data_IF_135414252076
#
_entry.id   IF_135414252076
#
_cell.length_a   1.000
_cell.length_b   1.000
_cell.length_c   1.000
_cell.angle_alpha   90.00
_cell.angle_beta   90.00
_cell.angle_gamma   90.00
#
_symmetry.space_group_name_H-M   'P 1'
#
loop_
_entity.id
_entity.type
_entity.pdbx_description
1 polymer ?
#
# COMPACT_ATOMS: atom_id res chain seq x y z
N UNK A 1 -14.50 -0.74 12.09
CA UNK A 1 -15.09 -1.24 11.04
C UNK A 1 -13.88 -1.76 10.49
N UNK A 2 -14.04 -3.23 10.21
CA UNK A 2 -13.29 -3.92 9.74
C UNK A 2 -13.28 -3.72 8.48
N UNK A 3 -12.11 -3.14 7.51
CA UNK A 3 -12.66 -3.02 5.85
C UNK A 3 -12.58 -4.22 4.75
N UNK A 4 -13.51 -4.61 3.65
CA UNK A 4 -13.76 -5.50 2.65
C UNK A 4 -12.18 -5.45 1.50
N UNK A 5 -11.60 -6.18 1.30
CA UNK A 5 -10.43 -6.49 0.09
C UNK A 5 -11.06 -5.42 -1.00
N UNK A 6 -9.99 -4.79 -1.21
CA UNK A 6 -10.47 -3.63 -2.40
C UNK A 6 -11.03 -2.63 -1.88
N UNK A 7 -11.87 -2.09 -0.55
CA UNK A 7 -12.46 -1.41 0.04
C UNK A 7 -11.62 -0.36 0.08
N UNK A 8 -11.96 0.95 -0.52
CA UNK A 8 -12.24 2.45 -0.07
C UNK A 8 -12.32 2.66 1.41
N UNK A 9 -11.75 3.70 1.95
CA UNK A 9 -11.89 3.93 3.19
C UNK A 9 -11.39 5.12 3.73
N UNK A 10 -11.56 5.49 4.68
CA UNK A 10 -11.08 6.78 5.81
C UNK A 10 -10.15 6.34 6.87
N UNK A 11 -8.68 6.98 6.56
CA UNK A 11 -7.90 6.33 7.47
C UNK A 11 -7.09 7.00 8.59
N UNK A 12 -7.21 7.18 9.88
CA UNK A 12 -6.54 8.00 10.69
C UNK A 12 -5.54 7.69 11.24
N UNK A 13 -4.68 7.97 12.12
CA UNK A 13 -3.81 7.56 13.03
C UNK A 13 -4.55 7.50 14.46
N UNK A 14 -4.57 6.62 15.39
CA UNK A 14 -4.65 6.64 16.61
C UNK A 14 -2.82 6.51 17.12
N UNK A 15 -2.49 7.59 18.00
CA UNK A 15 -1.02 7.24 18.65
C UNK A 15 -1.12 7.06 20.10
N UNK A 16 -2.76 7.24 20.57
CA UNK A 16 -2.78 6.29 21.62
C UNK A 16 -3.14 5.18 21.89
N UNK A 17 -4.00 4.61 20.94
CA UNK A 17 -3.97 2.79 20.82
C UNK A 17 -3.00 2.02 20.45
N UNK A 18 -2.02 2.72 19.50
CA UNK A 18 -0.80 2.54 19.07
C UNK A 18 0.07 2.20 20.32
N UNK A 19 0.74 2.75 21.22
CA UNK A 19 1.38 2.71 22.16
C UNK A 19 0.94 2.67 23.59
N UNK A 20 -0.05 2.60 23.76
CA UNK A 20 -1.19 1.73 24.38
C UNK A 20 -0.30 0.75 25.74
N UNK A 21 0.63 -0.14 25.01
CA UNK A 21 0.89 -1.05 25.69
C UNK A 21 1.80 -0.75 26.46
N UNK A 22 2.85 0.81 26.37
CA UNK A 22 3.68 1.02 26.77
C UNK A 22 3.41 1.70 28.43
N UNK A 23 2.09 2.00 28.67
CA UNK A 23 1.35 2.05 29.82
C UNK A 23 2.05 3.84 30.73
N UNK A 24 2.39 4.16 30.15
CA UNK A 24 3.42 5.33 30.42
C UNK A 24 2.46 6.86 30.30
N UNK A 25 2.72 8.03 31.25
CA UNK A 25 1.94 8.85 31.47
C UNK A 25 2.80 9.86 30.50
N UNK A 26 4.10 10.22 30.61
CA UNK A 26 4.42 11.21 29.63
C UNK A 26 4.54 10.00 28.35
N UNK A 27 4.45 9.27 27.21
CA UNK A 27 4.06 8.73 26.15
C UNK A 27 2.52 9.24 26.10
N UNK A 28 1.58 8.74 27.29
CA UNK A 28 0.11 9.12 27.09
C UNK A 28 -0.16 10.68 26.61
N UNK A 29 0.41 11.70 27.09
CA UNK A 29 0.50 13.11 27.05
C UNK A 29 1.41 13.49 25.53
N UNK A 30 2.46 12.73 24.94
CA UNK A 30 3.07 13.41 23.68
C UNK A 30 2.37 12.85 22.74
N UNK A 31 1.30 11.69 23.01
CA UNK A 31 0.68 10.77 22.03
C UNK A 31 -0.98 11.81 21.70
N UNK A 32 -1.61 12.26 23.15
CA UNK A 32 -2.46 13.58 22.92
C UNK A 32 -2.50 14.67 21.98
N UNK A 33 -1.17 15.05 22.17
CA UNK A 33 -0.79 16.41 21.70
C UNK A 33 -0.63 15.79 20.06
N UNK A 34 0.20 14.58 19.78
CA UNK A 34 0.28 14.48 18.10
C UNK A 34 -0.76 14.65 17.33
N UNK A 35 -1.31 16.00 16.45
CA UNK A 35 -1.85 16.29 15.08
C UNK A 35 -2.23 14.83 14.17
N UNK A 36 -3.44 14.38 13.98
CA UNK A 36 -3.52 13.29 13.37
C UNK A 36 -4.59 13.88 12.56
N UNK A 37 -3.80 13.66 11.08
CA UNK A 37 -5.14 14.16 9.57
C UNK A 37 -5.45 12.69 9.49
N UNK A 38 -6.95 13.13 8.67
CA UNK A 38 -7.57 11.49 7.59
C UNK A 38 -6.88 11.66 5.97
N UNK A 39 -6.64 10.13 6.12
CA UNK A 39 -6.49 9.63 4.80
C UNK A 39 -7.01 8.79 4.11
N UNK A 40 -6.81 8.28 2.61
CA UNK A 40 -7.84 7.76 1.61
C UNK A 40 -6.69 6.63 1.65
N UNK A 41 -7.64 5.38 1.78
CA UNK A 41 -6.91 4.55 1.84
C UNK A 41 -7.77 3.16 1.40
N UNK A 42 -7.07 2.33 0.39
CA UNK A 42 -7.69 1.05 -0.14
C UNK A 42 -7.47 0.15 0.52
N UNK A 43 -8.01 -1.22 1.11
CA UNK A 43 -7.55 -2.65 2.18
C UNK A 43 -7.38 -3.59 0.81
N UNK A 44 -6.39 -3.35 1.16
CA UNK A 44 -5.12 -4.50 0.24
C UNK A 44 -5.12 -6.15 0.91
N UNK A 45 -4.73 -6.41 2.08
CA UNK A 45 -4.99 -7.94 2.69
C UNK A 45 -4.67 -7.50 3.94
N UNK A 46 -5.52 -8.61 4.25
CA UNK A 46 -5.17 -8.89 6.05
C UNK A 46 -4.31 -9.77 6.40
N UNK A 47 -3.14 -9.31 7.47
CA UNK A 47 -2.30 -10.13 7.78
C UNK A 47 -2.20 -11.07 8.73
N UNK A 48 -3.56 -10.64 9.31
CA UNK A 48 -4.18 -11.73 10.37
C UNK A 48 -5.86 -11.79 10.11
N UNK A 49 -6.33 -12.91 10.80
CA UNK A 49 -7.48 -13.46 10.84
C UNK A 49 -8.41 -12.79 11.90
N UNK A 50 -9.31 -12.49 11.45
CA UNK A 50 -10.17 -11.93 12.84
C UNK A 50 -11.07 -12.54 13.49
N UNK A 51 -9.73 -13.27 14.50
CA UNK A 51 -10.72 -14.29 15.37
C UNK A 51 -10.91 -13.82 16.57
N UNK A 52 -12.53 -14.42 17.06
CA UNK A 52 -13.52 -13.69 18.27
C UNK A 52 -12.21 -13.33 19.35
N UNK A 53 -12.62 -12.73 20.20
CA UNK A 53 -11.22 -11.91 21.25
C UNK A 53 -10.31 -11.42 20.87
N UNK A 54 -9.77 -11.57 19.75
CA UNK A 54 -9.00 -10.90 18.93
C UNK A 54 -9.33 -9.08 19.40
N UNK A 55 -8.43 -8.17 19.97
CA UNK A 55 -8.71 -6.97 19.89
C UNK A 55 -8.76 -5.99 18.93
N UNK A 56 -7.77 -6.97 17.86
CA UNK A 56 -7.21 -5.95 16.29
C UNK A 56 -7.16 -7.01 15.54
N UNK A 57 -7.23 -6.43 14.36
CA UNK A 57 -6.76 -7.24 13.23
C UNK A 57 -5.90 -6.73 12.33
N UNK A 58 -4.35 -7.03 11.48
CA UNK A 58 -3.62 -6.46 11.24
C UNK A 58 -4.15 -6.46 9.73
N UNK A 59 -3.57 -5.35 8.77
CA UNK A 59 -3.92 -5.10 8.18
C UNK A 59 -2.70 -4.58 6.90
N UNK A 60 -2.97 -4.69 5.45
CA UNK A 60 -2.31 -3.65 4.52
C UNK A 60 -3.46 -3.03 3.66
N UNK A 61 -2.80 -1.62 3.75
CA UNK A 61 -3.86 -0.76 2.93
C UNK A 61 -2.99 0.26 1.94
N UNK A 62 -3.12 0.43 0.82
CA UNK A 62 -2.37 1.45 -0.18
C UNK A 62 -3.38 2.76 0.26
N UNK A 63 -2.03 3.96 0.07
CA UNK A 63 -2.72 4.80 0.09
C UNK A 63 -3.26 5.67 -0.45
N UNK A 64 -3.88 6.51 -0.64
CA UNK A 64 -4.79 7.69 -2.36
C UNK A 64 -4.27 8.78 -2.00
N UNK A 65 -3.72 8.95 -3.31
CA UNK A 65 -2.95 10.63 -3.37
C UNK A 65 -4.40 11.18 -4.62
N UNK A 66 -4.76 12.49 -4.07
CA UNK A 66 -5.33 13.33 -5.43
C UNK A 66 -4.03 14.28 -6.15
N UNK A 67 -3.93 13.91 -7.51
CA UNK A 67 -3.30 14.43 -8.48
C UNK A 67 -2.13 13.07 -8.49
N UNK A 68 -1.25 13.24 -9.14
CA UNK A 68 0.25 13.04 -9.48
C UNK A 68 0.73 12.92 -8.01
N UNK A 69 1.16 11.76 -7.47
CA UNK A 69 2.00 12.70 -6.14
C UNK A 69 3.43 13.14 -6.58
N UNK A 70 3.99 14.01 -5.66
CA UNK A 70 5.23 14.77 -5.93
C UNK A 70 6.59 13.69 -5.71
N UNK A 71 6.31 12.46 -5.47
CA UNK A 71 7.19 11.26 -5.01
C UNK A 71 8.13 11.79 -3.65
N UNK A 72 9.20 10.89 -3.64
CA UNK A 72 10.22 10.97 -2.97
C UNK A 72 11.45 11.02 -3.13
N UNK A 73 11.99 12.09 -3.64
CA UNK A 73 13.24 11.56 -3.98
C UNK A 73 14.67 11.24 -3.67
N UNK A 74 14.95 11.61 -2.53
CA UNK A 74 15.41 11.59 -1.57
C UNK A 74 15.66 9.85 -1.42
N UNK A 75 14.27 9.19 -1.37
CA UNK A 75 13.92 7.54 -1.00
C UNK A 75 13.90 6.80 -2.15
N UNK A 76 14.37 7.32 -3.28
CA UNK A 76 14.13 6.68 -5.02
C UNK A 76 12.58 6.76 -5.05
N UNK A 77 12.00 7.17 -4.74
CA UNK A 77 10.41 7.40 -5.09
C UNK A 77 10.21 8.41 -6.13
N UNK A 78 9.74 7.98 -7.43
CA UNK A 78 9.38 9.00 -8.33
C UNK A 78 7.91 9.36 -8.44
N UNK A 79 7.22 10.31 -9.34
CA UNK A 79 6.10 10.31 -9.32
C UNK A 79 5.39 9.32 -10.43
N UNK A 80 6.14 8.98 -10.92
CA UNK A 80 5.36 7.77 -12.04
C UNK A 80 5.02 6.65 -11.35
N UNK A 81 5.82 6.34 -10.04
CA UNK A 81 5.81 5.24 -9.09
C UNK A 81 4.22 4.85 -8.55
N UNK A 82 2.97 5.24 -9.39
CA UNK A 82 1.69 5.34 -8.71
C UNK A 82 0.42 4.20 -10.03
N UNK A 83 -0.43 4.57 -9.40
CA UNK A 83 -1.49 3.88 -10.65
C UNK A 83 -3.19 4.74 -10.76
N UNK A 84 -3.38 5.26 -11.72
CA UNK A 84 -4.66 5.95 -11.86
C UNK A 84 -5.67 4.79 -10.95
N UNK A 85 -6.79 5.95 -10.83
CA UNK A 85 -8.00 5.37 -10.04
C UNK A 85 -9.12 5.92 -11.63
N UNK A 86 -10.39 5.15 -11.84
CA UNK A 86 -11.15 5.13 -12.76
C UNK A 86 -11.67 6.93 -11.95
N UNK A 87 -11.90 8.16 -12.41
CA UNK A 87 -11.93 8.35 -14.17
C UNK A 87 -10.62 8.33 -14.79
N UNK A 88 -9.42 8.44 -14.34
CA UNK A 88 -8.61 9.28 -14.42
C UNK A 88 -8.41 8.41 -15.57
N UNK A 89 -7.49 8.55 -16.50
CA UNK A 89 -6.48 7.58 -17.42
C UNK A 89 -5.07 8.31 -18.05
N UNK A 90 -4.75 9.57 -17.88
CA UNK A 90 -3.61 10.24 -17.41
C UNK A 90 -2.48 9.47 -16.70
N UNK A 91 -1.30 8.87 -17.13
CA UNK A 91 -0.17 8.46 -15.99
C UNK A 91 0.93 8.17 -17.50
N UNK A 92 1.80 8.89 -17.07
CA UNK A 92 3.28 8.91 -17.54
C UNK A 92 3.09 7.46 -18.19
N UNK A 93 3.57 6.54 -17.48
CA UNK A 93 3.71 4.69 -17.49
C UNK A 93 2.60 4.53 -18.50
N UNK A 94 1.28 5.61 -18.98
CA UNK A 94 -0.07 4.82 -19.42
C UNK A 94 -0.41 3.69 -19.35
N UNK A 95 -0.41 3.51 -17.36
CA UNK A 95 -0.66 2.70 -16.64
C UNK A 95 -2.32 2.35 -16.85
N UNK A 96 -2.50 1.65 -16.72
CA UNK A 96 -4.64 0.90 -17.04
C UNK A 96 -4.82 1.99 -15.31
N UNK A 97 -6.13 2.58 -15.27
CA UNK A 97 -6.70 2.61 -14.29
C UNK A 97 -7.33 1.77 -13.27
N UNK A 98 -7.22 1.72 -11.90
CA UNK A 98 -8.17 0.86 -11.55
C UNK A 98 -9.68 1.23 -11.23
N UNK A 99 -10.57 0.15 -11.21
CA UNK A 99 -11.96 0.89 -11.77
C UNK A 99 -12.55 0.36 -10.29
N UNK A 100 -13.11 1.74 -9.19
CA UNK A 100 -13.94 1.41 -8.44
C UNK A 100 -15.55 0.95 -8.65
N UNK A 101 -16.15 0.64 -7.59
CA UNK A 101 -17.70 -0.12 -8.01
C UNK A 101 -18.42 1.26 -8.22
N UNK A 102 -18.17 2.60 -7.31
CA UNK A 102 -18.48 3.62 -7.93
C UNK A 102 -17.64 4.51 -7.78
N UNK A 103 -17.63 5.47 -8.50
CA UNK A 103 -16.48 6.76 -9.02
C UNK A 103 -16.03 7.30 -7.50
N UNK A 104 -15.59 7.53 -6.92
CA UNK A 104 -14.88 8.42 -5.79
C UNK A 104 -14.97 9.57 -5.67
N UNK A 105 -15.56 10.16 -4.37
CA UNK A 105 -15.79 11.56 -4.34
C UNK A 105 -14.71 12.59 -5.12
N UNK A 106 -13.51 12.32 -4.79
CA UNK A 106 -12.57 13.54 -5.38
C UNK A 106 -12.33 13.00 -7.02
N UNK A 107 -12.15 14.10 -8.18
CA UNK A 107 -11.58 13.64 -9.25
C UNK A 107 -9.93 13.56 -9.05
N UNK A 108 -9.15 12.92 -10.03
CA UNK A 108 -7.55 12.85 -10.44
C UNK A 108 -7.01 12.14 -9.06
N UNK A 109 -7.39 11.17 -8.79
CA UNK A 109 -6.87 9.98 -7.95
C UNK A 109 -5.78 8.76 -8.11
N UNK A 110 -5.14 8.96 -7.39
CA UNK A 110 -4.24 7.88 -7.95
C UNK A 110 -3.44 6.68 -6.69
N UNK A 111 -3.32 5.68 -6.76
CA UNK A 111 -2.55 4.77 -5.76
C UNK A 111 -0.95 4.96 -5.49
N UNK A 112 -0.50 5.61 -4.95
CA UNK A 112 1.39 6.03 -5.32
C UNK A 112 1.60 4.24 -4.62
N UNK A 113 1.93 3.99 -5.50
CA UNK A 113 2.78 2.33 -5.13
C UNK A 113 3.89 2.46 -4.26
N UNK A 114 4.56 3.19 -3.95
CA UNK A 114 5.41 3.07 -2.24
C UNK A 114 4.76 3.85 -1.61
N UNK A 115 3.37 4.26 -1.19
CA UNK A 115 2.61 4.71 -0.31
C UNK A 115 1.54 3.44 0.80
N UNK A 116 2.19 2.71 0.80
CA UNK A 116 1.86 1.25 1.59
C UNK A 116 1.94 1.20 3.01
N UNK A 117 1.11 1.09 3.62
CA UNK A 117 0.77 0.72 5.38
C UNK A 117 0.28 -0.57 5.60
N UNK A 118 1.23 -1.31 6.74
CA UNK A 118 0.85 -2.18 7.67
C UNK A 118 0.07 -1.41 8.83
N UNK A 119 -1.27 -1.78 9.28
CA UNK A 119 -1.73 -1.12 10.26
C UNK A 119 -2.57 -2.19 11.19
N UNK A 120 -3.22 -1.76 12.03
CA UNK A 120 -3.92 -2.69 12.92
C UNK A 120 -5.63 -1.77 13.27
N UNK A 121 -6.55 -2.22 13.49
CA UNK A 121 -7.59 -2.05 12.79
C UNK A 121 -8.23 -2.68 14.07
N UNK A 122 -9.56 -2.19 14.71
CA UNK A 122 -10.52 -2.71 15.69
C UNK A 122 -11.03 -3.72 15.33
N UNK A 123 -10.98 -4.79 16.01
CA UNK A 123 -11.86 -5.44 15.55
C UNK A 123 -13.30 -5.87 16.09
N UNK A 124 -14.62 -5.12 15.22
CA UNK A 124 -15.49 -5.03 15.45
C UNK A 124 -16.55 -6.03 15.02
N UNK A 125 -16.38 -6.77 14.03
CA UNK A 125 -16.89 -8.65 13.50
C UNK A 125 -17.21 -9.29 15.04
N UNK A 126 -18.70 -9.32 14.87
CA UNK A 126 -19.67 -10.01 15.18
C UNK A 126 -19.35 -11.42 14.61
N UNK A 127 -18.98 -12.68 15.22
CA UNK A 127 -19.04 -13.86 14.41
C UNK A 127 -20.20 -14.23 13.99
N UNK A 128 -20.69 -14.65 12.71
CA UNK A 128 -21.77 -14.82 12.01
C UNK A 128 -22.77 -13.55 11.38
N UNK A 129 -22.61 -11.92 12.00
CA UNK A 129 -22.94 -11.31 11.84
C UNK A 129 -22.71 -10.80 9.81
N UNK A 130 -23.95 -10.32 8.99
CA UNK A 130 -23.20 -9.98 7.63
C UNK A 130 -22.46 -8.90 7.58
N UNK A 131 -21.39 -9.41 6.74
CA UNK A 131 -20.35 -8.34 6.51
C UNK A 131 -21.13 -7.16 5.87
N UNK A 132 -21.20 -6.08 5.93
CA UNK A 132 -21.85 -5.13 5.15
C UNK A 132 -21.43 -4.48 3.61
N UNK A 133 -21.75 -5.16 2.97
CA UNK A 133 -21.48 -4.53 1.26
C UNK A 133 -20.97 -3.31 1.53
N UNK A 134 -19.25 -3.33 0.42
CA UNK A 134 -18.82 -1.88 0.94
C UNK A 134 -19.70 -0.80 -0.56
N UNK A 135 -19.60 0.50 0.01
CA UNK A 135 -19.96 1.49 -1.42
C UNK A 135 -19.03 1.75 -2.17
N UNK A 136 -17.75 1.85 -1.90
CA UNK A 136 -16.86 2.27 -2.62
C UNK A 136 -15.60 0.66 -3.01
N UNK A 137 -15.57 -0.15 -3.38
CA UNK A 137 -14.72 -1.11 -3.84
C UNK A 137 -14.11 -1.27 -4.89
N UNK A 138 -13.13 -1.56 -5.39
CA UNK A 138 -12.29 -1.94 -6.46
C UNK A 138 -13.76 -3.62 -7.10
N UNK A 139 -14.02 -3.08 -8.45
CA UNK A 139 -15.10 -3.82 -9.40
C UNK A 139 -14.43 -5.33 -9.50
N UNK A 140 -13.48 -5.07 -10.00
CA UNK A 140 -12.63 -6.68 -10.02
C UNK A 140 -11.98 -7.10 -8.88
N UNK A 141 -12.25 -8.22 -8.59
CA UNK A 141 -10.99 -9.38 -7.71
C UNK A 141 -9.75 -9.14 -8.32
N UNK A 142 -9.84 -8.98 -9.73
CA UNK A 142 -8.61 -9.59 -10.29
C UNK A 142 -7.55 -8.26 -10.31
N UNK A 143 -8.46 -6.54 -10.22
CA UNK A 143 -7.33 -5.23 -10.14
C UNK A 143 -6.76 -5.31 -8.93
N UNK A 144 -6.83 -5.83 -7.82
CA UNK A 144 -7.01 -6.20 -6.88
C UNK A 144 -5.11 -7.03 -6.44
N UNK A 145 -5.38 -8.14 -7.64
CA UNK A 145 -3.91 -8.47 -7.22
C UNK A 145 -3.22 -7.88 -8.70
N UNK A 146 -3.63 -7.35 -9.83
CA UNK A 146 -3.03 -6.22 -10.36
C UNK A 146 -2.45 -5.07 -9.97
N UNK A 147 -2.87 -4.76 -9.26
CA UNK A 147 -2.65 -3.23 -8.03
C UNK A 147 -1.27 -4.31 -7.16
N UNK A 148 -1.48 -5.02 -6.64
CA UNK A 148 -0.01 -6.05 -5.90
C UNK A 148 1.12 -6.08 -6.92
N UNK A 149 1.04 -6.38 -8.24
CA UNK A 149 1.75 -7.00 -9.53
C UNK A 149 2.49 -5.27 -9.34
N UNK A 150 1.82 -4.06 -9.85
CA UNK A 150 2.20 -3.32 -10.43
C UNK A 150 3.25 -2.63 -8.95
N UNK A 151 2.96 -2.82 -7.57
CA UNK A 151 3.65 -2.17 -6.21
C UNK A 151 4.75 -3.38 -5.80
N UNK A 152 4.85 -4.51 -7.07
CA UNK A 152 6.08 -5.33 -7.09
C UNK A 152 7.44 -4.57 -7.74
N UNK A 153 6.47 -4.15 -8.79
CA UNK A 153 7.33 -3.56 -10.36
C UNK A 153 7.93 -2.45 -9.59
N UNK A 154 7.26 -1.64 -9.19
CA UNK A 154 7.70 -0.20 -8.60
C UNK A 154 8.71 -0.15 -7.81
N UNK A 155 8.81 -1.44 -6.72
CA UNK A 155 9.82 -1.72 -5.61
C UNK A 155 10.76 -2.12 -6.30
N UNK A 156 10.90 -2.70 -7.23
CA UNK A 156 11.91 -3.37 -8.12
C UNK A 156 12.66 -2.03 -8.53
N UNK A 157 11.63 -1.31 -9.11
CA UNK A 157 12.50 0.01 -9.47
C UNK A 157 13.00 1.04 -8.88
N UNK A 158 12.44 1.00 -7.67
CA UNK A 158 12.90 1.92 -6.61
C UNK A 158 14.06 1.41 -6.29
N UNK A 159 14.77 0.29 -5.72
CA UNK A 159 15.69 -0.77 -5.59
C UNK A 159 16.57 -0.55 -6.65
N UNK A 160 16.28 -0.51 -7.98
CA UNK A 160 17.43 -0.16 -9.01
C UNK A 160 17.80 0.96 -9.03
N UNK A 161 17.17 2.05 -8.75
CA UNK A 161 17.80 3.51 -8.74
C UNK A 161 18.67 3.57 -7.47
N UNK A 162 18.40 3.07 -6.30
CA UNK A 162 19.19 2.73 -4.70
C UNK A 162 20.71 2.71 -5.48
N UNK A 163 21.01 1.25 -6.14
CA UNK A 163 21.89 0.94 -6.47
C UNK A 163 22.74 1.44 -7.21
N UNK A 164 21.86 1.78 -8.34
CA UNK A 164 22.50 2.86 -9.46
C UNK A 164 23.35 3.70 -8.77
N UNK A 165 22.81 4.50 -7.79
CA UNK A 165 23.57 5.87 -7.47
C UNK A 165 24.95 5.61 -6.03
N UNK A 166 24.67 4.28 -5.60
CA UNK A 166 25.84 3.51 -5.45
C UNK A 166 26.92 3.26 -5.79
N UNK A 167 26.71 2.81 -6.64
CA UNK A 167 27.64 2.22 -8.01
C UNK A 167 28.50 3.62 -8.46
N UNK A 168 27.73 4.63 -8.31
CA UNK A 168 27.90 6.30 -8.83
C UNK A 168 28.66 6.68 -7.80
N UNK A 169 28.70 6.75 -6.88
CA UNK A 169 29.56 7.25 -5.36
C UNK A 169 30.63 6.66 -4.98
N UNK A 170 30.76 5.53 -5.69
CA UNK A 170 32.25 4.61 -5.12
C UNK A 170 33.29 4.40 -6.08
N UNK A 171 33.01 5.38 -7.40
CA UNK A 171 34.24 5.21 -8.39
C UNK A 171 34.92 5.96 -8.19
N UNK A 172 35.20 7.28 -7.44
CA UNK A 172 35.97 8.15 -7.78
C UNK A 172 36.71 8.62 -6.33
N UNK A 173 37.71 7.79 -6.46
CA UNK A 173 39.36 8.42 -5.42
C UNK A 173 39.81 6.62 -5.79
N UNK A 174 41.10 6.83 -6.80
CA UNK A 174 42.12 5.34 -6.78
C UNK A 174 42.89 5.56 -7.63
N UNK A 175 43.34 6.46 -8.50
CA UNK A 175 44.04 6.44 -9.56
C UNK A 175 45.34 7.95 -9.31
N UNK A 176 45.63 7.83 -8.78
CA UNK A 176 47.35 9.25 -8.19
C UNK A 176 48.36 8.05 -7.66
N UNK A 177 49.46 7.95 -8.69
CA UNK A 177 51.10 7.88 -8.67
C UNK A 177 51.38 5.79 -8.01
N UNK A 178 51.59 5.47 -8.81
CA UNK A 178 53.72 5.37 -8.62
C UNK A 178 53.59 5.48 -10.29
N UNK A 179 55.12 6.58 -10.73
CA UNK A 179 55.63 6.41 -12.08
C UNK A 179 56.69 5.61 -11.53
N UNK A 180 57.20 4.66 -12.46
CA UNK A 180 58.61 4.72 -12.86
C UNK A 180 58.91 3.93 -14.92
N UNK A 181 60.21 4.45 -14.87
CA UNK A 181 60.00 4.72 -16.63
C UNK A 181 60.60 4.11 -17.09
N UNK A 182 60.38 4.06 -18.79
CA UNK A 182 60.99 3.50 -19.87
C UNK A 182 60.92 2.68 -20.40
N UNK A 183 59.51 2.87 -21.70
CA UNK A 183 60.57 2.71 -23.11
C UNK A 183 59.64 3.30 -24.20
N UNK A 184 60.42 4.12 -25.11
CA UNK A 184 59.96 4.79 -26.02
C UNK A 184 59.44 3.53 -27.24
N UNK A 185 58.12 4.13 -27.82
CA UNK A 185 58.34 3.77 -29.41
C UNK A 185 56.47 4.31 -29.60
N UNK A 186 56.47 5.49 -30.01
CA UNK A 186 55.66 6.58 -31.34
C UNK A 186 54.52 5.75 -31.82
N UNK A 187 53.50 6.96 -32.02
CA UNK A 187 52.60 6.78 -32.92
C UNK A 187 50.71 6.01 -32.97
N UNK A 188 49.55 6.72 -32.78
CA UNK A 188 49.35 7.82 -33.10
C UNK A 188 47.67 8.15 -32.47
N UNK A 189 47.90 9.29 -32.36
CA UNK A 189 46.49 10.16 -32.56
C UNK A 189 45.17 10.24 -33.55
N UNK A 190 44.02 10.01 -32.34
CA UNK A 190 43.64 11.21 -31.93
C UNK A 190 42.21 10.74 -30.92
N UNK A 191 42.35 11.35 -30.01
CA UNK A 191 40.69 11.53 -29.12
C UNK A 191 39.78 12.37 -29.87
N UNK A 192 38.72 11.77 -29.52
CA UNK A 192 37.13 12.92 -29.29
C UNK A 192 35.70 11.93 -28.70
N UNK A 193 36.29 11.35 -27.18
CA UNK A 193 34.89 10.70 -26.44
C UNK A 193 34.15 11.52 -26.19
N UNK A 194 33.19 12.02 -27.05
CA UNK A 194 32.04 13.14 -26.52
C UNK A 194 31.55 11.93 -25.42
N UNK A 195 30.94 12.63 -24.20
CA UNK A 195 30.12 12.23 -23.28
C UNK A 195 28.94 12.44 -24.04
N UNK A 196 27.29 11.33 -24.03
CA UNK A 196 26.82 12.00 -24.83
C UNK A 196 25.37 12.92 -23.44
N UNK A 197 26.02 13.78 -23.57
CA UNK A 197 24.19 14.94 -22.93
C UNK A 197 23.51 14.38 -22.96
N UNK A 198 22.54 13.92 -22.19
CA UNK A 198 21.48 13.80 -21.84
C UNK A 198 20.30 14.97 -21.20
N UNK A 199 20.44 15.88 -22.16
CA UNK A 199 18.95 16.88 -21.60
C UNK A 199 17.92 17.21 -22.95
N UNK A 200 16.91 17.26 -22.78
CA UNK A 200 16.29 17.73 -23.56
C UNK A 200 15.93 18.25 -25.05
N UNK A 201 14.92 17.38 -25.95
CA UNK A 201 13.89 18.11 -26.98
C UNK A 201 12.67 17.42 -26.95
N UNK A 202 11.73 18.45 -26.63
CA UNK A 202 10.37 18.65 -27.29
C UNK A 202 9.61 17.89 -27.13
N UNK A 203 8.88 17.97 -25.56
CA UNK A 203 7.62 17.48 -25.93
C UNK A 203 6.91 18.72 -26.21
N UNK A 204 6.18 18.90 -27.66
CA UNK A 204 5.61 19.38 -28.29
C UNK A 204 4.11 19.62 -27.42
N UNK A 205 3.48 20.23 -26.47
CA UNK A 205 2.25 20.97 -26.21
C UNK A 205 1.21 20.17 -27.29
N UNK A 206 0.77 19.06 -27.18
CA UNK A 206 -0.68 18.48 -28.05
C UNK A 206 -1.38 18.68 -26.62
N UNK A 207 -2.26 19.95 -26.03
CA UNK A 207 -3.92 19.81 -26.46
C UNK A 207 -4.78 18.80 -25.30
N UNK A 208 -5.14 18.69 -24.47
CA UNK A 208 -6.39 17.74 -24.14
C UNK A 208 -7.53 18.62 -24.51
N UNK A 209 -7.89 18.46 -25.63
CA UNK A 209 -9.09 19.09 -26.22
C UNK A 209 -10.03 18.34 -25.60
N UNK A 210 -11.04 18.84 -24.69
CA UNK A 210 -12.49 18.32 -24.06
C UNK A 210 -13.65 18.02 -25.43
N UNK A 211 -14.12 17.48 -25.69
CA UNK A 211 -14.86 16.87 -26.83
C UNK A 211 -16.09 16.66 -25.86
N UNK A 212 -17.11 17.23 -25.65
CA UNK A 212 -18.45 17.28 -25.30
C UNK A 212 -19.22 16.96 -26.79
N UNK A 213 -20.34 16.19 -26.70
CA UNK A 213 -22.04 15.99 -27.39
C UNK A 213 -21.69 14.50 -28.13
N UNK A 214 -23.13 14.26 -28.40
CA UNK A 214 -24.48 14.13 -28.31
C UNK A 214 -24.63 13.22 -27.90
N UNK A 215 -26.03 13.26 -27.96
CA UNK A 215 -27.38 12.31 -27.57
C UNK A 215 -27.92 11.38 -29.02
N UNK A 216 -28.04 10.29 -28.62
CA UNK A 216 -29.12 9.49 -29.84
C UNK A 216 -29.83 8.88 -28.62
N UNK A 217 -31.69 8.88 -29.10
CA UNK A 217 -32.67 8.41 -28.34
C UNK A 217 -32.81 7.35 -29.43
N UNK A 218 -33.40 5.91 -28.79
CA UNK A 218 -34.49 5.23 -29.97
C UNK A 218 -34.90 4.14 -28.90
N UNK A 219 -36.00 3.70 -27.94
CA UNK A 219 -37.24 3.60 -28.29
C UNK A 219 -37.60 1.92 -28.38
N UNK A 220 -38.55 1.55 -27.55
CA UNK A 220 -39.23 0.21 -27.67
C UNK A 220 -40.11 -0.16 -28.48
N UNK A 221 -40.13 -1.30 -28.69
CA UNK A 221 -42.02 -1.71 -28.11
C UNK A 221 -41.34 -3.26 -26.77
N UNK A 222 -42.93 -3.32 -26.53
CA UNK A 222 -43.45 -4.18 -26.06
C UNK A 222 -44.13 -5.04 -27.06
N UNK A 223 -44.59 -5.99 -25.65
CA UNK A 223 -46.08 -7.03 -25.83
C UNK A 223 -44.89 -9.01 -25.30
N UNK A 224 -45.87 -9.76 -24.43
CA UNK A 224 -46.98 -9.78 -24.04
C UNK A 224 -47.44 -11.18 -23.71
N UNK A 225 -47.73 -11.14 -22.12
CA UNK A 225 -48.60 -12.72 -21.80
C UNK A 225 -47.76 -13.24 -20.36
N UNK A 226 -48.20 -13.50 -19.42
CA UNK A 226 -49.66 -14.00 -18.61
C UNK A 226 -49.49 -15.35 -19.06
N UNK A 227 -49.66 -16.61 -17.97
CA UNK A 227 -50.39 -16.57 -16.87
C UNK A 227 -49.68 -17.82 -16.11
N UNK A 228 -49.70 -17.35 -14.39
CA UNK A 228 -50.90 -17.99 -13.50
C UNK A 228 -50.65 -19.70 -12.95
N UNK A 229 -50.83 -20.24 -11.81
CA UNK A 229 -50.90 -21.21 -11.30
C UNK A 229 -49.76 -21.70 -10.14
N UNK A 230 -49.71 -21.11 -8.85
CA UNK A 230 -50.74 -22.13 -7.99
C UNK A 230 -50.02 -23.11 -7.35
N UNK A 231 -50.21 -22.29 -5.35
CA UNK A 231 -49.99 -23.67 -4.46
C UNK A 231 -49.38 -24.81 -4.04
N UNK A 232 -49.26 -24.31 -2.93
CA UNK A 232 -49.05 -25.24 -1.71
C UNK A 232 -48.14 -26.52 -1.44
N UNK A 233 -47.38 -26.37 -0.51
CA UNK A 233 -47.63 -27.24 0.94
C UNK A 233 -46.74 -26.72 1.85
N UNK A 234 -46.95 -26.71 3.02
CA UNK A 234 -46.05 -26.71 4.51
C UNK A 234 -45.85 -28.41 4.40
N UNK A 235 -44.31 -28.17 5.48
CA UNK A 235 -44.72 -29.12 7.03
C UNK A 235 -43.01 -29.08 7.25
N UNK A 236 -43.10 -28.76 8.70
CA UNK A 236 -41.51 -28.56 9.25
C UNK A 236 -41.05 -29.95 9.49
N UNK A 237 -39.76 -29.83 9.67
CA UNK A 237 -39.24 -30.78 10.71
C UNK A 237 -37.74 -30.06 11.45
N UNK A 238 -38.11 -29.95 12.84
CA UNK A 238 -36.92 -29.73 13.63
C UNK A 238 -36.33 -31.29 13.94
N UNK A 239 -35.07 -31.32 13.23
CA UNK A 239 -34.14 -31.89 14.65
C UNK A 239 -33.15 -31.87 14.48
N UNK A 240 -31.95 -31.49 15.18
CA UNK A 240 -30.98 -32.21 15.33
C UNK A 240 -29.91 -32.78 14.89
N UNK A 241 -28.95 -32.44 14.41
CA UNK A 241 -27.49 -33.23 14.26
C UNK A 241 -26.16 -32.71 15.06
N UNK A 242 -25.69 -33.79 15.30
CA UNK A 242 -24.17 -33.54 16.19
C UNK A 242 -22.94 -32.73 15.26
N UNK A 243 -22.67 -32.05 16.06
CA UNK A 243 -20.98 -31.30 15.93
C UNK A 243 -19.79 -32.29 16.09
N UNK A 244 -19.74 -33.05 15.30
CA UNK A 244 -18.38 -33.88 14.94
C UNK A 244 -17.85 -34.82 14.15
N UNK A 245 -17.46 -34.54 13.17
CA UNK A 245 -16.62 -35.34 11.73
C UNK A 245 -16.80 -34.57 10.61
N UNK A 246 -16.83 -33.24 10.35
CA UNK A 246 -16.14 -32.96 8.88
C UNK A 246 -14.83 -32.24 8.58
N UNK A 247 -13.60 -32.13 9.35
CA UNK A 247 -12.38 -32.08 9.26
C UNK A 247 -11.67 -32.39 8.44
N UNK A 248 -11.55 -34.07 8.41
CA UNK A 248 -10.53 -34.85 7.83
C UNK A 248 -10.58 -35.39 6.45
N UNK A 249 -10.81 -34.67 5.83
CA UNK A 249 -11.23 -35.26 4.19
C UNK A 249 -10.89 -34.18 3.16
N UNK A 250 -10.46 -32.74 3.59
CA UNK A 250 -9.73 -31.65 2.71
C UNK A 250 -8.38 -31.61 2.57
N UNK A 251 -7.41 -32.39 3.17
CA UNK A 251 -5.91 -32.72 2.56
C UNK A 251 -5.53 -33.91 2.40
N UNK A 252 -6.20 -34.44 0.87
CA UNK A 252 -5.02 -35.38 0.38
C UNK A 252 -5.05 -34.91 -1.28
N UNK A 253 -3.83 -34.96 -1.56
CA UNK A 253 -3.46 -34.18 -3.15
C UNK A 253 -3.45 -32.68 -3.31
N UNK A 254 -2.38 -32.23 -3.40
CA UNK A 254 -2.50 -30.56 -3.35
C UNK A 254 -0.65 -30.68 -4.27
N UNK A 255 -0.57 -30.70 -5.83
CA UNK A 255 0.69 -30.52 -5.92
C UNK A 255 2.08 -30.21 -5.32
N UNK A 256 2.93 -30.26 -5.38
CA UNK A 256 3.85 -29.43 -5.31
C UNK A 256 3.91 -28.00 -5.81
N UNK A 257 3.83 -27.27 -5.23
CA UNK A 257 4.34 -26.00 -5.64
C UNK A 257 5.50 -25.49 -5.48
N UNK A 258 6.20 -25.30 -6.43
CA UNK A 258 7.87 -24.53 -6.26
C UNK A 258 8.22 -23.80 -5.53
N UNK A 259 9.03 -23.14 -4.74
CA UNK A 259 9.87 -22.25 -3.61
C UNK A 259 9.00 -20.82 -4.47
N UNK A 260 8.58 -20.49 -3.50
CA UNK A 260 8.31 -18.75 -3.13
C UNK A 260 9.23 -18.75 -3.26
N UNK A 261 10.36 -17.18 -3.49
CA UNK A 261 11.31 -16.36 -3.26
C UNK A 261 10.72 -15.54 -1.86
N UNK A 262 10.85 -15.65 -0.96
CA UNK A 262 10.89 -14.98 0.97
C UNK A 262 11.38 -13.52 0.01
N UNK A 263 10.39 -12.30 0.81
CA UNK A 263 10.73 -10.97 1.18
C UNK A 263 12.03 -10.61 1.47
N UNK A 264 13.22 -10.26 0.42
CA UNK A 264 14.31 -9.55 0.94
C UNK A 264 13.94 -8.44 1.46
N UNK A 265 13.85 -7.80 2.89
CA UNK A 265 13.89 -6.65 3.38
C UNK A 265 15.92 -6.81 3.32
N UNK A 266 16.46 -5.81 2.94
CA UNK A 266 17.73 -5.53 3.11
C UNK A 266 18.40 -5.70 4.76
N UNK A 267 18.25 -7.14 4.91
CA UNK A 267 19.40 -7.49 6.27
C UNK A 267 20.83 -7.47 6.27
N UNK A 268 21.01 -5.90 5.67
CA UNK A 268 22.69 -5.75 6.03
C UNK A 268 23.00 -5.38 7.47
N UNK A 269 22.59 -6.61 8.31
CA UNK A 269 23.88 -6.82 9.41
C UNK A 269 24.39 -8.16 9.62
N UNK A 270 25.57 -7.45 9.38
CA UNK A 270 26.37 -9.08 9.13
C UNK A 270 26.40 -10.16 10.51
N UNK A 271 26.28 -11.53 10.38
CA UNK A 271 26.31 -12.11 11.39
C UNK A 271 27.72 -12.10 12.13
N UNK A 272 28.65 -11.25 12.60
CA UNK A 272 29.30 -11.92 13.33
C UNK A 272 29.23 -10.44 14.41
N UNK A 273 29.11 -10.80 15.61
CA UNK A 273 29.20 -10.94 17.22
C UNK A 273 28.28 -9.60 17.57
N UNK A 274 27.69 -9.76 18.37
CA UNK A 274 26.80 -9.54 19.80
C UNK A 274 26.08 -8.13 19.18
N UNK A 275 25.51 -7.44 19.00
CA UNK A 275 23.87 -7.11 19.86
C UNK A 275 22.41 -7.02 19.20
N UNK A 276 22.08 -7.41 20.68
CA UNK A 276 20.36 -7.72 20.24
C UNK A 276 19.54 -6.30 20.08
N UNK A 277 19.07 -6.65 18.48
CA UNK A 277 17.67 -6.00 17.95
C UNK A 277 16.35 -6.64 18.75
N UNK A 278 15.72 -5.64 18.65
CA UNK A 278 14.59 -6.71 19.49
C UNK A 278 13.58 -6.61 18.18
N UNK A 279 13.14 -8.25 18.37
CA UNK A 279 11.67 -8.78 17.27
C UNK A 279 11.03 -7.80 17.21
N UNK A 280 10.22 -7.29 16.59
CA UNK A 280 9.56 -6.52 15.92
C UNK A 280 8.06 -7.66 16.56
N UNK A 281 7.85 -6.95 17.55
CA UNK A 281 6.80 -7.56 18.31
C UNK A 281 5.34 -6.79 18.21
N UNK A 282 4.63 -7.78 17.80
CA UNK A 282 2.96 -7.33 17.47
C UNK A 282 2.61 -5.68 17.65
N UNK A 283 3.65 -5.20 18.81
CA UNK A 283 3.12 -3.81 19.64
C UNK A 283 3.31 -2.69 18.86
N UNK A 284 4.90 -2.94 17.78
CA UNK A 284 5.00 -1.88 16.63
C UNK A 284 4.29 -1.36 15.68
N UNK A 285 3.30 -2.15 15.52
CA UNK A 285 2.49 -2.10 14.20
C UNK A 285 1.40 -0.68 14.49
N UNK A 286 1.28 0.36 13.61
CA UNK A 286 0.13 1.39 14.59
C UNK A 286 -1.11 1.25 14.08
N UNK A 287 -1.76 1.50 15.24
CA UNK A 287 -3.68 1.22 15.49
C UNK A 287 -3.75 2.41 14.62
N UNK A 288 -5.00 2.36 13.77
CA UNK A 288 -5.42 3.26 12.87
C UNK A 288 -7.43 2.89 12.87
N UNK A 289 -8.01 4.06 13.22
CA UNK A 289 -9.05 4.51 13.07
C UNK A 289 -9.66 4.24 11.69
N UNK A 290 -10.73 3.67 11.77
CA UNK A 290 -11.16 3.36 9.83
C UNK A 290 -12.66 3.73 10.08
N UNK A 291 -13.24 4.32 8.94
CA UNK A 291 -14.28 4.77 8.16
C UNK A 291 -15.19 4.68 7.02
N UNK A 292 -16.08 4.22 6.74
CA UNK A 292 -16.04 4.31 5.34
C UNK A 292 -16.94 5.21 4.79
N UNK A 293 -16.87 6.20 5.78
CA UNK A 293 -17.86 7.58 5.10
C UNK A 293 -16.77 8.45 4.57
N UNK A 294 -16.52 8.06 3.25
CA UNK A 294 -15.39 9.14 2.38
C UNK A 294 -16.26 10.58 2.10
N UNK A 295 -17.61 10.59 2.19
CA UNK A 295 -17.83 11.76 1.60
C UNK A 295 -18.33 12.31 2.82
N UNK A 296 -17.75 12.43 3.85
CA UNK A 296 -17.36 13.42 4.95
C UNK A 296 -15.92 14.36 4.79
N UNK A 297 -15.09 13.89 4.07
CA UNK A 297 -13.33 13.99 3.38
C UNK A 297 -13.97 15.12 2.28
N UNK A 298 -13.23 16.39 2.25
CA UNK A 298 -13.29 17.27 1.43
C UNK A 298 -12.22 17.21 0.92
N UNK A 299 -11.38 16.99 1.10
CA UNK A 299 -9.77 17.04 0.66
C UNK A 299 -9.07 15.68 0.66
N UNK A 300 -8.16 15.22 -0.08
CA UNK A 300 -7.58 13.65 0.30
C UNK A 300 -6.18 14.53 0.43
N UNK A 301 -6.10 14.07 1.70
CA UNK A 301 -4.01 14.72 2.16
C UNK A 301 -3.45 14.25 1.05
N UNK A 302 -1.99 14.50 1.26
CA UNK A 302 -0.88 14.19 0.54
C UNK A 302 -0.37 12.47 1.37
N UNK A 303 -0.47 11.59 0.78
CA UNK A 303 -0.39 10.25 1.74
C UNK A 303 1.28 10.22 2.10
N UNK A 304 2.32 11.10 1.91
CA UNK A 304 3.50 10.91 2.59
C UNK A 304 3.33 11.52 3.94
N UNK A 305 2.41 12.79 3.99
CA UNK A 305 2.27 13.11 5.77
C UNK A 305 1.86 12.35 6.42
N UNK A 306 1.40 10.61 6.29
CA UNK A 306 1.18 10.16 7.23
C UNK A 306 2.17 9.48 7.39
N UNK A 307 2.72 9.00 6.63
CA UNK A 307 4.39 8.55 6.79
C UNK A 307 5.09 9.66 8.02
N UNK A 308 5.11 10.75 7.82
CA UNK A 308 5.71 11.81 8.80
C UNK A 308 4.89 11.59 10.14
N UNK A 309 3.64 11.44 10.23
CA UNK A 309 2.75 10.85 11.53
C UNK A 309 3.18 10.00 12.08
N UNK A 310 3.58 8.78 11.29
CA UNK A 310 4.53 7.37 12.16
C UNK A 310 5.58 7.75 12.30
N UNK A 311 6.43 8.83 11.47
CA UNK A 311 7.55 9.04 12.13
C UNK A 311 7.97 9.81 13.56
N UNK A 312 7.07 10.22 13.68
CA UNK A 312 6.95 11.27 14.96
C UNK A 312 6.38 10.39 16.05
N UNK A 313 5.14 9.21 16.08
CA UNK A 313 4.55 8.53 16.99
C UNK A 313 6.20 7.34 16.91
N UNK A 314 6.92 6.66 16.32
CA UNK A 314 8.45 6.35 16.26
C UNK A 314 9.15 6.98 17.30
N UNK A 315 9.03 8.36 17.06
CA UNK A 315 9.99 9.28 17.94
C UNK A 315 9.56 8.82 19.47
N UNK A 316 8.09 9.27 19.89
CA UNK A 316 7.87 9.19 21.30
C UNK A 316 8.22 7.76 21.54
N UNK A 317 7.52 6.58 21.04
CA UNK A 317 8.34 4.98 21.35
C UNK A 317 9.80 4.92 21.62
N UNK A 318 10.67 5.39 20.77
CA UNK A 318 12.20 5.95 20.86
C UNK A 318 12.49 6.90 22.09
N UNK A 319 12.25 7.66 22.69
CA UNK A 319 12.23 8.44 23.60
C UNK A 319 11.68 7.39 24.96
N UNK A 320 10.44 7.10 25.03
CA UNK A 320 10.39 5.83 25.97
C UNK A 320 11.58 5.02 26.20
N UNK A 321 11.81 4.30 25.50
CA UNK A 321 12.73 3.17 25.65
C UNK A 321 14.06 3.89 25.74
N UNK A 322 14.14 5.08 25.59
CA UNK A 322 15.85 5.84 26.17
C UNK A 322 15.55 6.09 27.50
N UNK A 323 14.31 6.80 28.03
CA UNK A 323 13.96 6.65 29.60
C UNK A 323 14.41 5.65 30.16
N UNK A 324 13.75 4.84 29.87
CA UNK A 324 13.34 2.80 30.27
C UNK A 324 14.90 2.37 30.49
N UNK A 325 15.82 2.44 29.74
CA UNK A 325 17.41 2.14 29.85
C UNK A 325 18.34 3.09 30.23
N UNK A 326 17.56 4.71 30.60
CA UNK A 326 18.18 5.32 31.62
C UNK A 326 18.16 5.16 33.11
N UNK A 327 16.66 4.59 33.14
CA UNK A 327 16.83 4.15 35.17
C UNK A 327 17.44 3.05 35.20
N UNK A 328 17.76 2.00 33.98
CA UNK A 328 18.59 1.02 34.71
C UNK A 328 19.42 0.89 35.00
N UNK A 329 20.41 2.04 34.34
CA UNK A 329 21.75 2.50 34.84
C UNK A 329 21.98 3.39 35.54
#
# INVERSE_FOLDING_TARGET
MLPHFGEYVVLKLDPVASLRSLNDPAVLTACKALKSKTYIACAINLCSFPLPGAKYVSLTAALVSQGLPNGDLGRFILPDMSVPISPETCHPLSRPPMKPSNPLPWPNCYHPTQATIKCRVRNDTDVGDPWPEPKYKMELATDRLRLDQLFRQDADRRDALRLGQDVSSSGGIDAIDRASPDDESDECRRSNDTFPVWFEEDIENTYCRSASEDKSKTSYPAGLGRDAGSSQLLIAFRRRFPVSSFFHRLFAKVPRLSHSPAYSYDEDDDISTSSFAPVVTADSIPVVIVSNDLESVKKVNDPWDFFRELDALKRIEAEYYQRMKAKKC
#
